data_IF_180092890507
#
_entry.id   IF_180092890507
#
_cell.length_a   1.000
_cell.length_b   1.000
_cell.length_c   1.000
_cell.angle_alpha   90.00
_cell.angle_beta   90.00
_cell.angle_gamma   90.00
#
_symmetry.space_group_name_H-M   'P 1'
#
loop_
_entity.id
_entity.type
_entity.pdbx_description
1 polymer ?
#
# COMPACT_ATOMS: atom_id res chain seq x y z
N UNK A 1 14.33 29.30 -10.43
CA UNK A 1 13.70 29.68 -12.15
C UNK A 1 13.77 30.88 -12.50
N UNK A 2 13.98 31.98 -12.76
CA UNK A 2 14.14 33.36 -12.85
C UNK A 2 14.67 34.20 -11.40
N UNK A 3 13.77 35.24 -11.19
CA UNK A 3 13.82 35.72 -9.77
C UNK A 3 12.84 35.69 -8.57
N UNK A 4 12.38 34.33 -8.79
CA UNK A 4 11.49 34.20 -8.04
C UNK A 4 12.34 33.34 -6.83
N UNK A 5 11.89 33.63 -5.75
CA UNK A 5 12.57 33.06 -4.18
C UNK A 5 11.18 32.62 -3.57
N UNK A 6 11.39 31.31 -2.86
CA UNK A 6 11.24 31.25 -1.56
C UNK A 6 11.73 30.06 -0.73
N UNK A 7 10.72 30.78 0.73
CA UNK A 7 11.95 30.38 1.69
C UNK A 7 11.12 29.14 2.41
N UNK A 8 11.78 28.56 3.05
CA UNK A 8 11.65 27.64 3.73
C UNK A 8 12.35 27.37 5.89
N UNK A 9 10.93 27.55 6.30
CA UNK A 9 11.73 27.71 7.78
C UNK A 9 12.08 26.73 8.10
N UNK A 10 13.41 26.02 8.88
CA UNK A 10 14.11 25.29 9.08
C UNK A 10 13.85 24.69 10.34
N UNK A 11 13.48 25.48 11.47
CA UNK A 11 13.71 25.87 13.19
C UNK A 11 12.61 24.42 13.41
N UNK A 12 13.06 24.23 14.57
CA UNK A 12 12.43 22.91 15.42
C UNK A 12 11.24 22.79 15.63
N UNK A 13 10.40 24.11 15.88
CA UNK A 13 8.98 24.70 16.10
C UNK A 13 8.15 24.50 14.51
N UNK A 14 9.00 24.72 13.09
CA UNK A 14 8.05 24.61 12.23
C UNK A 14 8.14 23.02 11.70
N UNK A 15 8.93 22.25 12.37
CA UNK A 15 9.15 20.83 11.77
C UNK A 15 7.68 19.83 11.71
N UNK A 16 7.46 19.10 10.78
CA UNK A 16 6.65 18.33 10.63
C UNK A 16 6.79 17.18 11.24
N UNK A 17 5.79 16.61 12.29
CA UNK A 17 6.37 15.52 12.63
C UNK A 17 6.33 14.29 12.08
N UNK A 18 7.49 13.44 12.15
CA UNK A 18 7.97 12.22 11.59
C UNK A 18 7.94 11.10 12.19
N UNK A 19 6.77 10.94 13.53
CA UNK A 19 6.66 9.77 13.91
C UNK A 19 5.85 8.97 13.53
N UNK A 20 5.10 9.52 12.46
CA UNK A 20 4.36 8.35 11.21
C UNK A 20 5.47 7.81 10.26
N UNK A 21 6.25 8.03 9.76
CA UNK A 21 7.10 7.98 8.81
C UNK A 21 7.94 7.33 9.65
N UNK A 22 8.45 6.22 8.41
CA UNK A 22 9.70 5.33 8.88
C UNK A 22 10.87 6.26 8.35
N UNK A 23 11.80 6.88 9.10
CA UNK A 23 12.62 7.87 8.73
C UNK A 23 14.19 7.30 9.35
N UNK A 24 14.43 5.64 9.36
CA UNK A 24 15.56 4.97 9.91
C UNK A 24 15.97 5.09 8.78
N UNK A 25 16.00 5.59 7.27
CA UNK A 25 17.19 5.25 6.17
C UNK A 25 16.90 4.10 5.52
N UNK A 26 17.84 4.30 4.64
CA UNK A 26 18.17 2.71 4.25
C UNK A 26 19.98 2.56 4.37
N UNK A 27 19.62 1.43 4.92
CA UNK A 27 21.33 1.01 5.64
C UNK A 27 22.37 0.76 4.33
N UNK A 28 23.69 1.50 5.50
CA UNK A 28 24.67 1.38 4.15
C UNK A 28 25.31 0.11 4.28
N UNK A 29 25.91 -0.66 2.63
CA UNK A 29 25.69 -1.35 2.30
C UNK A 29 27.51 -1.84 1.95
N UNK A 30 28.19 -2.27 2.35
CA UNK A 30 29.61 -1.85 1.60
C UNK A 30 30.13 -0.10 1.85
N UNK A 31 29.88 0.19 2.32
CA UNK A 31 30.06 1.81 2.16
C UNK A 31 29.28 2.46 1.09
N UNK A 32 28.10 2.03 0.27
CA UNK A 32 27.33 2.44 -0.05
C UNK A 32 25.81 2.68 0.27
N UNK A 33 25.40 3.87 -0.06
CA UNK A 33 23.61 3.93 0.09
C UNK A 33 22.78 3.72 -1.43
N UNK A 34 22.24 3.34 -1.60
CA UNK A 34 20.56 3.39 -2.70
C UNK A 34 19.58 3.18 -2.29
N UNK A 35 19.10 4.58 -2.56
CA UNK A 35 17.21 4.33 -2.85
C UNK A 35 16.47 4.18 -4.01
N UNK A 36 15.64 3.41 -4.25
CA UNK A 36 14.83 3.16 -5.35
C UNK A 36 13.36 3.76 -5.12
N UNK A 37 12.68 5.24 -5.89
CA UNK A 37 11.72 5.64 -6.13
C UNK A 37 11.01 5.38 -7.44
N UNK A 38 9.77 5.66 -7.57
CA UNK A 38 9.39 5.69 -8.81
C UNK A 38 8.03 7.27 -8.99
N UNK A 39 7.48 7.35 -9.95
CA UNK A 39 6.78 8.58 -10.43
C UNK A 39 5.72 8.28 -9.65
N UNK A 40 4.92 7.22 -9.05
CA UNK A 40 3.59 6.98 -8.73
C UNK A 40 4.30 5.74 -7.66
N UNK A 41 2.82 5.31 -7.12
CA UNK A 41 2.64 3.98 -6.36
C UNK A 41 2.45 3.10 -6.72
N UNK A 42 0.94 3.12 -7.78
CA UNK A 42 0.82 1.75 -8.40
C UNK A 42 0.65 1.87 -10.15
N UNK A 43 1.08 1.08 -10.34
CA UNK A 43 1.00 0.72 -12.11
C UNK A 43 0.02 0.47 -12.80
N UNK A 44 -0.47 0.49 -14.35
CA UNK A 44 -1.26 -0.10 -14.42
C UNK A 44 -0.33 -1.43 -15.83
N UNK A 45 -0.60 -2.72 -16.13
CA UNK A 45 0.05 -3.11 -17.14
C UNK A 45 -0.37 -2.51 -18.02
N UNK A 46 0.99 -2.61 -19.34
CA UNK A 46 1.03 -1.48 -20.49
C UNK A 46 1.81 -0.55 -19.89
N UNK A 47 1.44 0.18 -18.60
CA UNK A 47 2.59 1.73 -18.21
C UNK A 47 4.05 1.19 -18.20
N UNK A 48 4.77 2.02 -18.34
CA UNK A 48 6.27 2.09 -18.40
C UNK A 48 6.65 2.76 -17.40
N UNK A 49 6.78 2.20 -16.23
CA UNK A 49 7.03 2.29 -15.04
C UNK A 49 8.23 3.10 -14.94
N UNK A 50 8.39 4.92 -14.64
CA UNK A 50 9.72 6.11 -14.45
C UNK A 50 10.27 5.94 -13.02
N UNK A 51 11.32 4.65 -13.05
CA UNK A 51 11.80 4.26 -11.99
C UNK A 51 13.10 5.27 -11.68
N UNK A 52 13.39 5.69 -10.31
CA UNK A 52 14.91 6.58 -10.26
C UNK A 52 15.77 5.65 -9.10
N UNK A 53 17.27 5.78 -9.48
CA UNK A 53 17.60 5.00 -8.17
C UNK A 53 18.68 6.24 -7.58
N UNK A 54 18.71 6.65 -6.92
CA UNK A 54 19.47 7.30 -6.15
C UNK A 54 20.81 7.02 -5.40
N UNK A 55 21.99 6.65 -6.08
CA UNK A 55 23.13 5.94 -5.59
C UNK A 55 23.97 7.20 -4.22
N UNK A 56 24.02 7.04 -3.42
CA UNK A 56 25.18 7.74 -1.91
C UNK A 56 26.45 6.97 -1.76
N UNK A 57 27.64 7.08 -2.91
CA UNK A 57 28.94 6.80 -2.66
C UNK A 57 30.05 7.60 -1.90
N UNK A 58 29.96 7.96 -1.10
CA UNK A 58 30.64 9.11 -0.18
C UNK A 58 31.71 8.92 -0.51
N UNK A 59 32.10 7.46 -0.25
CA UNK A 59 33.68 6.98 -0.01
C UNK A 59 34.19 6.75 -1.47
N UNK A 60 33.46 6.89 -2.02
CA UNK A 60 34.43 7.20 -3.92
C UNK A 60 34.61 5.52 -4.46
N UNK A 61 33.74 5.00 -3.21
CA UNK A 61 34.49 2.97 -3.73
C UNK A 61 33.88 2.68 -4.98
N UNK A 62 33.61 3.52 -5.79
CA UNK A 62 33.07 3.08 -6.94
C UNK A 62 33.70 3.75 -7.85
N UNK A 63 34.61 2.86 -9.72
CA UNK A 63 35.11 3.48 -10.31
C UNK A 63 33.99 4.25 -11.11
N UNK A 64 34.70 5.23 -11.83
CA UNK A 64 33.59 6.36 -13.10
C UNK A 64 33.08 5.27 -13.85
N UNK A 65 32.20 5.93 -14.30
CA UNK A 65 30.80 5.07 -14.97
C UNK A 65 30.61 3.79 -14.47
N UNK A 66 30.92 3.48 -13.17
CA UNK A 66 30.54 1.73 -13.09
C UNK A 66 29.19 1.73 -13.49
N UNK A 67 28.84 0.24 -13.82
CA UNK A 67 27.22 0.25 -14.12
C UNK A 67 26.65 -0.29 -12.89
N UNK A 68 25.30 0.79 -13.28
CA UNK A 68 24.09 0.74 -11.93
C UNK A 68 23.24 -0.47 -12.90
N UNK A 69 22.58 -1.95 -12.77
CA UNK A 69 21.70 -2.51 -13.36
C UNK A 69 20.44 -2.66 -12.34
N UNK A 70 19.04 -2.37 -13.40
CA UNK A 70 18.27 -2.57 -12.81
C UNK A 70 17.36 -3.58 -13.13
N UNK A 71 16.79 -4.72 -12.47
CA UNK A 71 15.98 -5.51 -13.07
C UNK A 71 14.52 -6.05 -12.08
N UNK A 72 13.79 -5.79 -13.55
CA UNK A 72 12.50 -6.58 -12.88
C UNK A 72 11.71 -7.55 -12.93
N UNK A 73 11.19 -8.15 -11.64
CA UNK A 73 10.57 -9.52 -11.33
C UNK A 73 8.96 -9.23 -11.05
N UNK A 74 8.50 -10.37 -12.08
CA UNK A 74 6.82 -10.55 -11.75
C UNK A 74 6.59 -10.66 -10.45
N UNK A 75 5.20 -11.31 -10.53
CA UNK A 75 4.85 -11.76 -9.10
C UNK A 75 5.46 -13.27 -8.95
N UNK A 76 5.40 -13.81 -9.40
CA UNK A 76 5.70 -15.13 -9.58
C UNK A 76 7.33 -15.48 -8.92
N UNK A 77 8.06 -14.23 -9.31
CA UNK A 77 9.46 -14.19 -8.83
C UNK A 77 10.39 -14.73 -10.40
N UNK A 78 9.55 -14.26 -11.09
CA UNK A 78 10.11 -14.41 -12.72
C UNK A 78 10.97 -13.50 -13.20
N UNK A 79 12.13 -13.47 -13.57
CA UNK A 79 13.13 -12.38 -14.44
C UNK A 79 12.26 -11.94 -15.45
N UNK A 80 11.98 -10.25 -16.02
CA UNK A 80 11.43 -9.77 -16.72
C UNK A 80 11.69 -8.51 -17.71
N UNK A 81 12.70 -8.04 -16.80
CA UNK A 81 13.85 -7.20 -18.08
C UNK A 81 14.41 -6.47 -16.72
N UNK A 82 15.41 -6.31 -18.08
CA UNK A 82 16.78 -5.97 -17.43
C UNK A 82 17.27 -4.09 -18.08
N UNK A 83 17.86 -3.37 -17.65
CA UNK A 83 18.37 -2.16 -17.90
C UNK A 83 19.71 -1.70 -17.10
N UNK A 84 20.65 -1.31 -17.96
CA UNK A 84 21.60 -0.80 -17.27
C UNK A 84 22.02 0.77 -17.72
N UNK A 85 22.76 1.27 -16.70
CA UNK A 85 23.14 2.51 -17.02
C UNK A 85 24.42 2.83 -16.23
N UNK A 86 25.66 3.47 -16.84
CA UNK A 86 26.76 3.92 -16.32
C UNK A 86 27.14 5.45 -16.17
N UNK A 87 26.10 6.27 -16.46
CA UNK A 87 26.10 7.44 -16.54
C UNK A 87 24.71 8.13 -15.40
N UNK A 88 25.01 8.75 -14.37
CA UNK A 88 23.68 9.11 -13.81
C UNK A 88 24.04 10.81 -13.07
N UNK A 89 22.98 11.40 -13.01
CA UNK A 89 23.48 12.50 -12.79
C UNK A 89 23.35 12.93 -11.21
N UNK A 90 24.49 13.64 -10.60
CA UNK A 90 24.43 13.94 -9.09
C UNK A 90 24.27 12.41 -8.15
N UNK A 91 24.46 11.38 -8.87
CA UNK A 91 24.38 10.28 -8.02
C UNK A 91 23.33 9.60 -8.56
N UNK A 92 22.10 9.84 -9.27
CA UNK A 92 20.62 9.90 -9.55
C UNK A 92 20.68 9.34 -10.88
N UNK A 93 20.38 7.81 -11.33
CA UNK A 93 19.93 7.40 -12.57
C UNK A 93 18.12 6.98 -12.23
N UNK A 94 18.02 7.33 -13.75
CA UNK A 94 16.61 7.45 -14.59
C UNK A 94 16.62 6.25 -15.30
N UNK A 95 15.83 4.95 -14.79
CA UNK A 95 15.02 3.66 -15.50
C UNK A 95 13.58 4.01 -16.07
N UNK A 96 13.51 3.78 -17.24
CA UNK A 96 11.93 3.67 -17.87
C UNK A 96 11.95 1.63 -18.60
N UNK A 97 11.05 1.22 -17.27
CA UNK A 97 11.13 -0.20 -17.48
C UNK A 97 9.63 -0.48 -18.18
N UNK A 98 9.33 -0.62 -19.44
CA UNK A 98 7.98 -0.97 -19.80
C UNK A 98 7.63 -2.14 -19.76
N UNK A 99 6.33 -1.88 -19.65
CA UNK A 99 5.29 -3.40 -19.49
C UNK A 99 4.64 -3.89 -20.12
N UNK A 100 4.32 -5.36 -20.54
CA UNK A 100 3.41 -5.45 -21.70
C UNK A 100 2.05 -5.18 -21.27
N UNK A 101 0.84 -5.25 -21.97
CA UNK A 101 -0.31 -4.49 -21.58
C UNK A 101 -1.51 -6.15 -21.14
N UNK A 102 -0.52 -6.99 -21.01
CA UNK A 102 -1.23 -8.19 -20.57
C UNK A 102 -0.15 -8.67 -19.45
N UNK A 103 0.68 -8.09 -18.69
CA UNK A 103 1.86 -8.05 -17.40
C UNK A 103 1.00 -8.60 -16.41
N UNK A 104 1.27 -9.18 -16.03
CA UNK A 104 0.82 -9.81 -14.39
C UNK A 104 0.53 -9.33 -13.28
N UNK A 105 -0.64 -9.16 -12.82
CA UNK A 105 -0.79 -8.18 -11.87
C UNK A 105 -0.43 -8.32 -10.36
N UNK A 106 -0.40 -7.48 -9.42
CA UNK A 106 0.81 -7.85 -8.43
C UNK A 106 1.74 -7.68 -7.53
N UNK A 107 2.63 -7.92 -7.02
CA UNK A 107 3.36 -6.90 -6.45
C UNK A 107 5.18 -7.85 -6.68
N UNK A 108 5.31 -6.89 -7.68
CA UNK A 108 6.79 -6.92 -8.47
C UNK A 108 7.75 -6.59 -7.94
N UNK A 109 9.40 -6.97 -8.30
CA UNK A 109 9.99 -6.46 -7.45
C UNK A 109 10.92 -6.39 -8.32
N UNK A 110 11.40 -4.96 -7.90
CA UNK A 110 12.92 -4.41 -8.47
C UNK A 110 14.12 -4.45 -7.77
N UNK A 111 14.76 -4.81 -8.63
CA UNK A 111 16.15 -5.09 -7.72
C UNK A 111 17.24 -4.24 -8.91
N UNK A 112 18.05 -3.39 -7.52
CA UNK A 112 19.32 -2.30 -8.38
C UNK A 112 20.64 -3.26 -7.64
N UNK A 113 21.73 -3.83 -8.36
CA UNK A 113 22.70 -4.21 -8.53
C UNK A 113 24.03 -3.11 -8.81
N UNK A 114 24.68 -2.88 -7.32
CA UNK A 114 25.63 -1.70 -8.14
C UNK A 114 26.66 -1.93 -7.16
N UNK A 115 28.18 -2.12 -7.41
CA UNK A 115 29.26 -2.16 -6.93
C UNK A 115 29.41 -3.23 -5.64
N UNK A 116 28.63 -4.73 -5.96
CA UNK A 116 28.20 -5.90 -5.40
C UNK A 116 27.45 -5.70 -4.10
N UNK A 117 26.39 -4.84 -4.28
CA UNK A 117 25.44 -4.66 -3.52
C UNK A 117 23.79 -5.15 -4.03
N UNK A 118 22.76 -5.44 -3.54
CA UNK A 118 21.62 -5.57 -4.13
C UNK A 118 20.46 -4.19 -2.96
N UNK A 119 19.65 -3.56 -3.99
CA UNK A 119 18.95 -2.67 -3.26
C UNK A 119 17.69 -3.22 -4.04
N UNK A 120 16.76 -3.72 -2.90
CA UNK A 120 15.15 -4.29 -3.85
C UNK A 120 14.23 -3.21 -3.23
N UNK A 121 13.27 -3.05 -4.19
CA UNK A 121 12.20 -2.32 -4.14
C UNK A 121 10.50 -3.32 -4.25
N UNK A 122 9.28 -3.13 -3.60
CA UNK A 122 8.47 -4.06 -3.95
C UNK A 122 7.47 -2.84 -4.68
N UNK A 123 7.20 -3.00 -6.14
CA UNK A 123 5.95 -2.55 -6.77
C UNK A 123 4.90 -2.80 -7.23
N UNK A 124 4.30 -2.13 -6.95
CA UNK A 124 2.49 -2.91 -7.22
C UNK A 124 1.62 -2.24 -8.79
N UNK A 125 1.58 -3.66 -9.48
CA UNK A 125 0.98 -3.63 -10.99
C UNK A 125 -0.28 -4.24 -11.01
N UNK A 126 -1.04 -2.70 -10.99
CA UNK A 126 -2.66 -3.34 -10.90
C UNK A 126 -3.99 -2.92 -11.98
N UNK A 127 -4.88 -4.01 -12.08
CA UNK A 127 -5.96 -2.91 -13.05
C UNK A 127 -6.58 -2.22 -12.36
N UNK A 128 -6.44 -1.21 -12.30
CA UNK A 128 -7.45 0.25 -11.42
C UNK A 128 -9.01 0.00 -12.36
N UNK A 129 -9.41 -0.51 -11.70
CA UNK A 129 -10.97 -0.09 -11.93
C UNK A 129 -11.46 1.09 -11.46
N UNK A 130 -11.77 2.37 -11.91
CA UNK A 130 -12.90 2.70 -11.31
C UNK A 130 -14.12 2.71 -10.85
N UNK A 131 -14.08 3.19 -9.11
CA UNK A 131 -15.52 2.48 -8.39
C UNK A 131 -16.09 3.66 -9.30
N UNK A 132 -17.26 2.68 -9.77
CA UNK A 132 -18.51 3.35 -10.39
C UNK A 132 -19.92 3.34 -9.13
N UNK A 133 -19.71 2.76 -8.08
CA UNK A 133 -20.70 2.98 -7.38
C UNK A 133 -20.47 3.45 -5.80
N UNK A 134 -21.59 3.89 -5.24
CA UNK A 134 -21.26 4.35 -3.97
C UNK A 134 -22.47 3.18 -3.23
N UNK A 135 -21.92 2.73 -2.03
CA UNK A 135 -22.37 1.77 -1.35
C UNK A 135 -22.66 2.44 -0.44
N UNK A 136 -23.74 2.27 0.24
CA UNK A 136 -24.58 2.80 1.84
C UNK A 136 -25.33 1.61 2.74
N UNK A 137 -24.02 1.33 3.59
CA UNK A 137 -24.52 0.25 4.85
C UNK A 137 -24.98 0.91 6.04
N UNK A 138 -26.34 0.80 6.24
CA UNK A 138 -26.90 1.45 7.72
C UNK A 138 -27.86 0.48 8.40
N UNK A 139 -26.72 0.08 9.73
CA UNK A 139 -27.14 -0.60 10.68
C UNK A 139 -27.28 0.12 11.58
N UNK A 140 -28.18 -0.41 13.03
CA UNK A 140 -28.90 0.36 13.89
C UNK A 140 -27.66 -0.10 14.87
N UNK A 141 -26.45 0.82 15.71
CA UNK A 141 -25.74 0.73 16.98
C UNK A 141 -26.11 -0.31 17.80
N UNK A 142 -26.48 -1.22 17.70
CA UNK A 142 -27.28 -2.55 18.87
C UNK A 142 -26.23 -3.03 19.01
N UNK A 143 -25.91 -3.35 20.45
CA UNK A 143 -25.48 -5.17 20.53
C UNK A 143 -26.56 -5.88 20.79
N UNK A 144 -26.52 -7.27 19.73
CA UNK A 144 -27.38 -7.74 19.88
C UNK A 144 -27.05 -8.97 20.75
N UNK A 145 -28.79 -9.88 20.77
CA UNK A 145 -28.61 -10.65 21.96
C UNK A 145 -28.77 -11.94 20.90
N UNK A 146 -28.35 -13.23 21.46
CA UNK A 146 -28.37 -14.77 20.81
C UNK A 146 -30.39 -14.74 20.13
N UNK A 147 -30.37 -14.64 18.98
CA UNK A 147 -31.64 -14.93 18.66
C UNK A 147 -32.69 -13.58 17.72
N UNK A 148 -31.68 -12.43 18.38
CA UNK A 148 -32.40 -11.40 17.65
C UNK A 148 -32.01 -11.33 16.43
N UNK A 149 -33.03 -10.24 15.67
CA UNK A 149 -32.92 -10.30 13.99
C UNK A 149 -32.61 -8.79 14.26
N UNK A 150 -31.17 -8.89 13.06
CA UNK A 150 -30.55 -7.84 12.69
C UNK A 150 -31.05 -6.48 10.94
N UNK A 151 -31.70 -5.76 11.39
CA UNK A 151 -32.19 -5.12 10.36
C UNK A 151 -31.34 -4.24 9.78
N UNK A 152 -30.71 -4.34 8.43
CA UNK A 152 -29.61 -3.60 7.92
C UNK A 152 -30.54 -3.11 6.77
N UNK A 153 -29.87 -1.82 6.16
CA UNK A 153 -30.86 -1.15 5.29
C UNK A 153 -29.13 -0.99 3.99
N UNK A 154 -29.39 -1.86 3.04
CA UNK A 154 -28.06 -1.30 2.11
C UNK A 154 -28.55 -0.33 0.84
N UNK A 155 -28.05 0.69 0.51
CA UNK A 155 -28.51 1.83 -0.47
C UNK A 155 -27.35 1.89 -1.53
N UNK A 156 -27.12 1.31 -2.83
CA UNK A 156 -26.32 1.81 -4.00
C UNK A 156 -26.68 2.52 -4.89
N UNK A 157 -26.17 2.73 -5.48
CA UNK A 157 -26.45 4.37 -6.54
C UNK A 157 -24.95 4.20 -7.40
N UNK A 158 -25.04 5.04 -8.68
CA UNK A 158 -23.87 4.96 -9.21
C UNK A 158 -24.05 6.53 -8.94
N UNK A 159 -22.32 6.45 -9.09
CA UNK A 159 -21.69 7.69 -8.78
C UNK A 159 -22.38 9.58 -9.28
N UNK A 160 -23.05 9.00 -10.51
CA UNK A 160 -23.53 9.91 -11.01
C UNK A 160 -24.99 10.16 -10.02
N UNK A 161 -25.23 9.47 -9.45
CA UNK A 161 -26.55 9.51 -8.50
C UNK A 161 -27.93 8.91 -8.85
N UNK A 162 -27.72 8.23 -9.89
CA UNK A 162 -28.57 7.32 -10.57
C UNK A 162 -29.16 5.92 -9.24
N UNK A 163 -29.97 5.40 -9.28
CA UNK A 163 -29.93 4.15 -8.03
C UNK A 163 -29.43 2.78 -8.77
N UNK A 164 -28.86 2.20 -8.75
CA UNK A 164 -27.65 0.85 -9.25
C UNK A 164 -29.23 0.10 -8.95
N UNK A 165 -29.12 -0.86 -9.74
CA UNK A 165 -30.84 -1.95 -9.83
C UNK A 165 -30.43 -3.36 -10.69
N UNK A 166 -31.03 -4.35 -10.03
CA UNK A 166 -30.06 -5.48 -10.43
C UNK A 166 -28.78 -6.37 -10.65
N UNK A 167 -28.34 -5.78 -9.29
CA UNK A 167 -26.87 -5.98 -9.18
C UNK A 167 -26.98 -7.16 -8.10
N UNK A 168 -25.63 -7.99 -8.49
CA UNK A 168 -25.39 -8.97 -7.63
C UNK A 168 -24.54 -8.68 -6.58
N UNK A 169 -24.57 -8.85 -4.92
CA UNK A 169 -23.68 -8.39 -4.13
C UNK A 169 -23.58 -9.73 -3.26
N UNK A 170 -22.81 -9.49 -2.52
CA UNK A 170 -21.99 -10.31 -0.76
C UNK A 170 -21.87 -9.63 -0.06
N UNK A 171 -22.80 -10.07 1.10
CA UNK A 171 -22.54 -9.67 2.29
C UNK A 171 -21.60 -10.32 3.38
N UNK A 172 -20.58 -10.10 3.71
CA UNK A 172 -19.82 -10.43 5.12
C UNK A 172 -19.90 -10.35 6.42
N UNK A 173 -20.36 -10.84 7.51
CA UNK A 173 -20.64 -10.64 8.81
C UNK A 173 -19.94 -11.30 9.48
N UNK A 174 -19.47 -10.42 10.80
CA UNK A 174 -18.48 -10.91 11.73
C UNK A 174 -19.10 -10.21 13.08
N UNK A 175 -19.28 -11.33 13.78
CA UNK A 175 -20.20 -11.42 14.93
C UNK A 175 -18.44 -10.91 16.03
N UNK A 176 -18.68 -10.24 17.07
CA UNK A 176 -17.64 -10.46 18.03
C UNK A 176 -18.15 -10.34 19.38
N UNK A 177 -18.09 -11.18 20.31
CA UNK A 177 -18.35 -11.29 21.35
C UNK A 177 -18.06 -9.77 22.17
N UNK A 178 -19.04 -8.97 23.46
CA UNK A 178 -18.74 -8.01 24.05
C UNK A 178 -19.06 -8.70 25.62
N UNK A 179 -18.69 -8.04 26.39
CA UNK A 179 -18.58 -8.22 27.66
C UNK A 179 -20.25 -7.80 28.21
N UNK A 180 -20.87 -8.41 28.86
CA UNK A 180 -22.16 -8.03 29.61
C UNK A 180 -21.72 -7.06 30.39
N UNK A 181 -21.79 -5.87 30.12
CA UNK A 181 -22.19 -4.62 31.34
C UNK A 181 -23.40 -4.25 31.58
N UNK A 182 -22.88 -3.67 33.01
CA UNK A 182 -24.20 -2.79 33.41
C UNK A 182 -23.61 -1.54 34.22
N UNK A 183 -24.01 -0.85 33.96
CA UNK A 183 -23.76 1.09 34.33
C UNK A 183 -23.68 1.01 36.06
N UNK A 184 -24.89 0.27 37.01
CA UNK A 184 -24.61 0.48 38.08
C UNK A 184 -23.75 -0.52 38.62
N UNK A 185 -23.05 -1.37 38.26
CA UNK A 185 -22.24 -2.62 38.31
C UNK A 185 -21.24 -3.00 37.64
N UNK A 186 -20.26 -2.42 37.90
CA UNK A 186 -18.53 -2.09 37.22
C UNK A 186 -17.97 -3.01 37.47
N UNK A 187 -18.15 -3.22 39.14
CA UNK A 187 -17.17 -4.19 39.61
C UNK A 187 -17.40 -6.00 39.75
N UNK A 188 -18.79 -6.42 38.81
CA UNK A 188 -19.15 -7.57 38.64
C UNK A 188 -18.91 -8.02 37.22
N UNK A 189 -18.75 -9.43 37.22
CA UNK A 189 -18.86 -9.68 36.16
C UNK A 189 -19.52 -10.26 35.66
N UNK A 190 -20.36 -10.86 34.52
CA UNK A 190 -21.49 -11.62 34.20
C UNK A 190 -21.88 -12.46 33.67
N UNK A 191 -20.60 -12.39 32.62
CA UNK A 191 -20.16 -13.44 31.74
C UNK A 191 -20.24 -14.56 32.33
N UNK A 192 -20.44 -15.93 31.59
CA UNK A 192 -20.26 -17.07 31.41
C UNK A 192 -19.04 -17.62 31.41
N UNK A 193 -17.97 -18.15 31.71
CA UNK A 193 -16.80 -18.16 31.06
C UNK A 193 -16.62 -19.99 30.76
N UNK A 194 -17.53 -20.66 31.08
CA UNK A 194 -18.09 -22.08 30.52
C UNK A 194 -18.72 -21.61 28.88
N UNK A 195 -19.29 -20.28 28.78
CA UNK A 195 -19.48 -20.32 27.60
C UNK A 195 -18.83 -19.42 26.29
N UNK A 196 -17.65 -20.33 26.10
CA UNK A 196 -17.05 -19.14 24.84
C UNK A 196 -17.57 -19.10 23.61
N UNK A 197 -17.86 -18.23 23.42
CA UNK A 197 -18.53 -17.53 21.83
C UNK A 197 -17.56 -17.22 20.78
N UNK A 198 -17.43 -18.40 20.37
CA UNK A 198 -16.37 -18.43 18.86
C UNK A 198 -16.92 -18.12 17.89
N UNK A 199 -16.51 -17.00 17.90
CA UNK A 199 -16.39 -15.39 16.32
C UNK A 199 -16.83 -15.91 14.84
N UNK A 200 -15.97 -17.39 14.52
CA UNK A 200 -16.40 -17.85 13.47
C UNK A 200 -17.50 -18.05 12.58
N UNK A 201 -18.55 -17.69 13.12
CA UNK A 201 -20.00 -17.74 12.32
C UNK A 201 -20.14 -16.63 11.23
N UNK A 202 -18.98 -16.40 10.08
CA UNK A 202 -19.33 -15.70 8.69
C UNK A 202 -20.60 -16.37 8.25
N UNK A 203 -21.47 -15.24 8.08
CA UNK A 203 -22.72 -15.17 7.25
C UNK A 203 -21.95 -14.83 5.89
N UNK A 204 -21.82 -15.23 4.70
CA UNK A 204 -22.15 -14.88 3.45
C UNK A 204 -23.19 -15.16 2.89
N UNK A 205 -24.29 -13.81 2.69
CA UNK A 205 -25.17 -14.05 1.59
C UNK A 205 -24.91 -13.30 0.42
N UNK A 206 -25.11 -14.40 -0.55
CA UNK A 206 -25.31 -14.07 -2.26
C UNK A 206 -26.56 -13.64 -2.69
N UNK A 207 -26.74 -12.73 -3.06
CA UNK A 207 -28.05 -12.59 -3.92
C UNK A 207 -27.99 -12.11 -5.39
#
# INVERSE_FOLDING_TARGET
>A
LGQQRSYLRVDDGSALSLSSFDVSGEVVQKGIKGFIYGDRGVWRPGDTLHLGFMLNDRSRMLPANHPVIMELYNPLGQFYLRKTQTKGEAGLYVFDMPTEPDAPTGAWNVNVNVGGVTFTKRLRIETIKPNRLKISLTMPPKKLLRGEPLDAAMHVEWLQGATARNLKYDIQGTFISTPTTFSGYKKFYFDDPSKIFNSEESLSLIH
#
